data_IF_682064445859
#
_entry.id   IF_682064445859
#
_cell.length_a   1.000
_cell.length_b   1.000
_cell.length_c   1.000
_cell.angle_alpha   90.00
_cell.angle_beta   90.00
_cell.angle_gamma   90.00
#
_symmetry.space_group_name_H-M   'P 1'
#
loop_
_entity.id
_entity.type
_entity.pdbx_description
1 polymer ?
#
# COMPACT_ATOMS: atom_id res chain seq x y z
N UNK A 1 9.24 6.75 9.81
CA UNK A 1 7.82 6.93 9.10
C UNK A 1 6.81 6.00 9.55
N UNK A 2 5.31 5.92 9.49
CA UNK A 2 4.38 4.62 9.78
C UNK A 2 4.01 4.72 8.27
N UNK A 3 3.91 3.67 7.79
CA UNK A 3 3.20 3.42 6.52
C UNK A 3 2.59 2.08 6.43
N UNK A 4 0.55 2.56 6.16
CA UNK A 4 0.07 1.19 5.77
C UNK A 4 0.15 0.98 4.72
N UNK A 5 0.49 -0.64 3.98
CA UNK A 5 -0.20 -1.30 3.29
C UNK A 5 -0.69 -2.33 2.77
N UNK A 6 -1.60 -2.61 1.90
CA UNK A 6 -3.19 -3.48 1.66
C UNK A 6 -1.99 -4.45 0.69
N UNK A 7 -1.58 -5.38 1.04
CA UNK A 7 -1.33 -7.01 0.47
C UNK A 7 -1.54 -8.04 1.35
N UNK A 8 -0.92 -8.91 0.83
CA UNK A 8 -1.55 -10.51 1.43
C UNK A 8 -0.57 -11.07 1.68
N UNK A 9 0.83 -10.90 2.34
CA UNK A 9 1.93 -11.26 2.45
C UNK A 9 2.87 -10.14 2.94
N UNK A 10 3.73 -10.32 4.51
CA UNK A 10 4.62 -9.43 4.62
C UNK A 10 5.58 -9.37 3.89
N UNK A 11 6.25 -9.94 2.96
CA UNK A 11 7.19 -9.65 1.83
C UNK A 11 6.67 -8.99 0.76
N UNK A 12 5.58 -8.57 0.59
CA UNK A 12 4.70 -7.79 -0.47
C UNK A 12 4.80 -6.73 -0.31
N UNK A 13 4.23 -6.62 1.51
CA UNK A 13 4.16 -5.24 2.27
C UNK A 13 5.28 -4.55 2.11
N UNK A 14 6.32 -4.97 2.32
CA UNK A 14 7.86 -4.60 2.49
C UNK A 14 8.01 -4.02 1.04
N UNK A 15 7.77 -5.20 -0.31
CA UNK A 15 8.61 -4.88 -1.80
C UNK A 15 7.77 -3.53 -1.96
N UNK A 16 6.44 -3.30 -2.03
CA UNK A 16 5.29 -2.32 -1.74
C UNK A 16 6.39 -1.21 -0.69
N UNK A 17 6.65 -1.00 -0.10
CA UNK A 17 7.12 0.15 1.04
C UNK A 17 8.48 0.48 0.63
N UNK A 18 9.20 -0.19 0.01
CA UNK A 18 10.64 0.04 -0.75
C UNK A 18 10.19 0.71 -1.80
N UNK A 19 9.70 0.52 -2.98
CA UNK A 19 9.15 1.18 -4.16
C UNK A 19 8.46 2.29 -3.97
N UNK A 20 7.40 2.37 -2.84
CA UNK A 20 6.56 3.94 -2.29
C UNK A 20 8.00 4.86 -2.01
N UNK A 21 9.13 4.16 -0.85
CA UNK A 21 10.18 5.24 -0.27
C UNK A 21 10.78 5.60 -1.58
N UNK A 22 11.08 4.98 -3.11
CA UNK A 22 12.25 5.01 -3.87
C UNK A 22 11.24 6.14 -4.96
N UNK A 23 10.11 5.71 -4.78
CA UNK A 23 9.16 6.79 -6.01
C UNK A 23 9.35 8.43 -5.51
N UNK A 24 8.54 8.26 -4.32
CA UNK A 24 8.48 9.41 -3.52
C UNK A 24 9.55 10.63 -2.80
N UNK A 25 10.57 9.55 -2.13
CA UNK A 25 11.20 10.18 -1.61
C UNK A 25 12.78 9.30 -2.15
N UNK A 26 13.16 9.47 -3.36
CA UNK A 26 13.76 9.19 -3.80
C UNK A 26 15.21 7.97 -2.88
N UNK A 27 14.21 7.21 -1.89
CA UNK A 27 15.27 7.05 -0.82
C UNK A 27 15.74 5.12 -1.20
N UNK A 28 17.38 5.42 -1.10
CA UNK A 28 17.72 3.97 -1.73
C UNK A 28 17.72 2.66 -0.78
N UNK A 29 17.75 1.26 -0.64
CA UNK A 29 17.23 0.64 0.27
C UNK A 29 18.42 0.55 1.10
N UNK A 30 19.26 0.77 0.94
CA UNK A 30 20.71 1.21 2.27
C UNK A 30 20.25 2.46 3.17
N UNK A 31 19.52 2.76 2.34
CA UNK A 31 18.81 3.97 3.99
C UNK A 31 17.73 3.89 4.37
N UNK A 32 17.17 2.89 4.36
CA UNK A 32 15.78 2.39 4.42
C UNK A 32 16.18 1.79 5.40
N UNK A 33 15.44 1.64 7.05
CA UNK A 33 15.72 0.45 7.74
C UNK A 33 14.24 0.11 8.55
N UNK A 34 13.63 -0.67 8.59
CA UNK A 34 11.97 -1.12 8.67
C UNK A 34 12.03 -1.41 10.28
N UNK A 35 11.56 -0.85 10.99
CA UNK A 35 11.26 -1.00 12.84
C UNK A 35 10.40 -2.40 13.05
N UNK A 36 8.95 -2.48 12.56
CA UNK A 36 8.00 -3.22 12.66
C UNK A 36 7.03 -3.57 11.60
N UNK A 37 7.22 -4.39 10.76
CA UNK A 37 5.94 -4.69 10.23
C UNK A 37 4.82 -5.68 11.11
N UNK A 38 3.61 -4.89 10.84
CA UNK A 38 2.76 -5.42 11.85
C UNK A 38 1.63 -5.27 11.22
N UNK A 39 0.45 -6.74 10.82
CA UNK A 39 -1.12 -6.68 10.42
C UNK A 39 -2.04 -5.83 11.51
N UNK A 40 -3.05 -5.04 10.51
CA UNK A 40 -3.94 -4.20 11.91
C UNK A 40 -4.88 -5.32 11.82
N UNK A 41 -5.39 -5.93 12.40
CA UNK A 41 -6.09 -6.25 12.63
C UNK A 41 -8.16 -5.89 12.67
N UNK A 42 -8.17 -4.35 12.90
CA UNK A 42 -9.13 -4.12 12.51
C UNK A 42 -9.35 -2.68 12.13
N UNK A 43 -10.25 -2.68 10.84
CA UNK A 43 -10.73 -2.08 9.84
C UNK A 43 -10.91 -0.35 10.26
N UNK A 44 -11.19 -0.14 11.50
CA UNK A 44 -11.32 1.04 12.09
C UNK A 44 -10.07 1.77 12.58
N UNK A 45 -8.83 0.60 12.85
CA UNK A 45 -7.28 1.28 13.22
C UNK A 45 -6.31 1.86 12.41
N UNK A 46 -6.86 1.26 10.84
CA UNK A 46 -6.61 2.18 9.36
C UNK A 46 -6.85 3.70 9.67
N UNK A 47 -5.42 4.02 9.03
CA UNK A 47 -5.70 6.00 9.72
C UNK A 47 -5.75 6.62 8.15
N UNK A 48 -4.88 6.10 7.17
CA UNK A 48 -4.76 6.20 6.06
C UNK A 48 -6.00 6.48 4.92
N UNK A 49 -6.02 7.74 4.72
CA UNK A 49 -7.87 7.81 3.77
C UNK A 49 -7.64 7.25 2.36
N UNK A 50 -6.20 6.92 1.51
CA UNK A 50 -6.13 5.72 0.51
C UNK A 50 -6.89 4.44 0.76
N UNK A 51 -6.44 4.33 1.76
CA UNK A 51 -6.83 2.97 2.21
C UNK A 51 -8.49 2.80 2.94
N UNK A 52 -8.57 3.62 3.65
CA UNK A 52 -9.86 3.93 4.05
C UNK A 52 -11.20 3.85 3.03
N UNK A 53 -10.92 4.44 1.48
CA UNK A 53 -11.66 4.36 0.21
C UNK A 53 -11.71 2.69 -0.20
N UNK A 54 -11.16 1.72 0.07
CA UNK A 54 -10.85 0.62 -0.33
C UNK A 54 -11.66 -0.63 0.77
N UNK A 55 -12.21 0.28 1.93
CA UNK A 55 -12.82 -0.95 2.76
C UNK A 55 -14.51 -0.56 2.60
N UNK A 56 -14.68 0.00 1.96
CA UNK A 56 -16.49 0.29 1.55
C UNK A 56 -16.82 -1.36 1.14
N UNK A 57 -17.95 -1.52 2.38
CA UNK A 57 -18.38 -2.72 1.58
C UNK A 57 -18.90 -2.57 0.03
N UNK A 58 -19.40 -3.52 -0.51
CA UNK A 58 -19.59 -3.50 -2.24
C UNK A 58 -19.35 -2.58 -2.87
N UNK A 59 -18.05 -2.44 -2.52
CA UNK A 59 -16.78 -1.21 -3.74
C UNK A 59 -17.26 -1.92 -5.01
N UNK A 60 -17.91 -0.83 -5.63
CA UNK A 60 -18.13 -1.35 -7.41
C UNK A 60 -17.51 -0.08 -8.21
N UNK A 61 -16.17 -0.43 -8.93
CA UNK A 61 -16.24 1.17 -9.76
C UNK A 61 -15.67 0.35 -11.46
N UNK A 62 -16.24 1.39 -12.21
CA UNK A 62 -16.05 0.71 -13.64
C UNK A 62 -14.65 1.48 -13.89
N UNK A 63 -14.16 0.36 -15.17
CA UNK A 63 -12.79 0.84 -16.14
C UNK A 63 -13.20 1.89 -16.86
N UNK A 64 -13.62 2.89 -16.91
CA UNK A 64 -14.13 3.65 -18.16
C UNK A 64 -13.13 3.28 -19.26
N UNK A 65 -12.12 3.45 -19.38
CA UNK A 65 -11.16 3.26 -20.62
C UNK A 65 -9.75 2.15 -20.59
N UNK A 66 -10.36 1.10 -21.31
CA UNK A 66 -9.55 0.01 -21.64
C UNK A 66 -9.10 0.37 -22.87
N UNK A 67 -7.10 -0.12 -22.71
CA UNK A 67 -6.58 -0.36 -23.66
C UNK A 67 -6.06 -1.47 -24.00
N UNK A 68 -6.09 -2.13 -25.16
CA UNK A 68 -5.43 -3.50 -25.64
C UNK A 68 -3.99 -3.45 -26.16
N UNK A 69 -3.02 -4.21 -25.53
CA UNK A 69 -1.89 -3.93 -26.19
C UNK A 69 -1.57 -4.64 -27.49
N UNK A 70 -1.10 -3.98 -28.05
CA UNK A 70 -0.47 -4.78 -30.11
C UNK A 70 0.39 -5.70 -29.39
#
# INVERSE_FOLDING_TARGET
MYKESREMSRADAVHACYQDMASRHCARFCLIQILQVAEIKKTADVCRPHFKQLLVPKLCFPLPYHYTKF
#
